data_IF_764922328405
#
_entry.id   IF_764922328405
#
_cell.length_a   1.000
_cell.length_b   1.000
_cell.length_c   1.000
_cell.angle_alpha   90.00
_cell.angle_beta   90.00
_cell.angle_gamma   90.00
#
_symmetry.space_group_name_H-M   'P 1'
#
loop_
_entity.id
_entity.type
_entity.pdbx_description
1 polymer ?
#
# COMPACT_ATOMS: atom_id res chain seq x y z
N UNK A 1 -19.27 -6.09 -2.79
CA UNK A 1 -20.18 -6.91 -1.95
C UNK A 1 -18.86 -7.01 -1.17
N UNK A 2 -19.14 -6.60 0.74
CA UNK A 2 -18.00 -6.34 1.64
C UNK A 2 -18.72 -7.49 2.71
N UNK A 3 -17.35 -8.55 2.83
CA UNK A 3 -17.67 -9.78 3.80
C UNK A 3 -16.76 -8.88 5.30
N UNK A 4 -17.44 -9.37 6.39
CA UNK A 4 -16.40 -8.40 7.41
C UNK A 4 -15.98 -10.17 8.08
N UNK A 5 -14.43 -10.02 8.35
CA UNK A 5 -14.06 -11.46 9.07
C UNK A 5 -13.33 -10.35 10.33
N UNK A 6 -13.56 -11.47 11.68
CA UNK A 6 -13.10 -11.14 12.66
C UNK A 6 -11.43 -10.80 12.89
N UNK A 7 -11.17 -10.18 13.94
CA UNK A 7 -9.62 -10.27 14.10
C UNK A 7 -9.59 -10.67 15.41
N UNK A 8 -10.45 -11.04 16.27
CA UNK A 8 -10.32 -12.14 17.34
C UNK A 8 -11.18 -12.92 17.76
N UNK A 9 -11.47 -14.05 18.45
CA UNK A 9 -12.97 -14.91 19.24
C UNK A 9 -13.96 -13.59 19.43
N UNK A 10 -14.67 -13.81 19.79
CA UNK A 10 -16.19 -12.99 20.34
C UNK A 10 -15.77 -11.56 19.89
N UNK A 11 -15.46 -11.13 18.19
CA UNK A 11 -16.12 -9.64 17.79
C UNK A 11 -17.02 -8.68 18.34
N UNK A 12 -17.40 -7.99 18.90
CA UNK A 12 -18.72 -7.48 19.36
C UNK A 12 -18.75 -5.93 18.56
N UNK A 13 -17.18 -5.44 18.57
CA UNK A 13 -17.52 -4.05 17.86
C UNK A 13 -17.42 -3.99 16.49
N UNK A 14 -17.92 -2.95 15.56
CA UNK A 14 -17.94 -2.64 13.90
C UNK A 14 -16.19 -2.98 13.90
N UNK A 15 -15.61 -2.42 14.43
CA UNK A 15 -13.75 -1.79 14.68
C UNK A 15 -12.72 -3.09 14.60
N UNK A 16 -13.48 -3.98 15.20
CA UNK A 16 -13.10 -5.43 15.74
C UNK A 16 -13.13 -6.74 14.50
N UNK A 17 -13.93 -6.17 13.49
CA UNK A 17 -13.79 -6.82 12.39
C UNK A 17 -12.83 -6.13 10.67
N UNK A 18 -12.65 -6.96 10.09
CA UNK A 18 -11.89 -6.53 8.99
C UNK A 18 -12.85 -6.18 7.41
N UNK A 19 -13.47 -5.16 7.04
CA UNK A 19 -14.28 -5.04 5.97
C UNK A 19 -13.12 -5.96 4.96
N UNK A 20 -13.77 -6.91 3.83
CA UNK A 20 -12.99 -7.35 2.71
C UNK A 20 -14.31 -7.34 1.63
N UNK A 21 -13.43 -6.26 0.64
CA UNK A 21 -14.80 -6.06 -0.37
C UNK A 21 -14.18 -7.12 -1.57
N UNK A 22 -15.20 -8.15 -2.05
CA UNK A 22 -15.01 -8.79 -2.84
C UNK A 22 -15.01 -7.86 -4.19
N UNK A 23 -14.37 -7.53 -4.73
CA UNK A 23 -14.08 -6.72 -5.35
C UNK A 23 -14.79 -7.83 -6.96
N UNK A 24 -14.80 -6.98 -8.11
CA UNK A 24 -15.33 -7.95 -9.30
C UNK A 24 -13.82 -8.60 -9.84
N UNK A 25 -14.09 -10.03 -9.96
CA UNK A 25 -13.24 -11.08 -10.78
C UNK A 25 -12.32 -10.05 -11.82
N UNK A 26 -12.90 -9.33 -12.25
CA UNK A 26 -12.26 -8.90 -14.19
C UNK A 26 -11.64 -7.65 -13.42
N UNK A 27 -11.55 -6.74 -12.32
CA UNK A 27 -11.08 -5.71 -11.79
C UNK A 27 -9.67 -6.50 -10.97
N UNK A 28 -9.72 -7.98 -10.56
CA UNK A 28 -8.38 -7.88 -9.49
C UNK A 28 -7.46 -8.35 -10.80
N UNK A 29 -8.03 -8.76 -11.58
CA UNK A 29 -7.42 -9.37 -13.18
C UNK A 29 -6.84 -7.96 -13.53
N UNK A 30 -7.18 -6.99 -14.32
CA UNK A 30 -6.76 -5.62 -14.45
C UNK A 30 -5.79 -4.79 -13.23
N UNK A 31 -6.36 -5.26 -12.29
CA UNK A 31 -5.03 -4.57 -11.09
C UNK A 31 -4.17 -5.28 -11.02
N UNK A 32 -3.86 -6.66 -11.27
CA UNK A 32 -2.73 -7.96 -10.68
C UNK A 32 -1.61 -7.47 -12.28
N UNK A 33 -2.54 -7.27 -13.32
CA UNK A 33 -1.91 -7.09 -14.69
C UNK A 33 -0.69 -5.64 -14.43
N UNK A 34 -1.62 -4.56 -14.03
CA UNK A 34 -1.08 -2.85 -14.01
C UNK A 34 0.51 -3.68 -12.34
N UNK A 35 -0.13 -4.25 -11.28
CA UNK A 35 0.71 -3.99 -10.67
C UNK A 35 2.10 -4.68 -10.97
N UNK A 36 2.16 -6.27 -11.70
CA UNK A 36 2.77 -7.02 -12.45
C UNK A 36 3.95 -5.78 -13.40
N UNK A 37 3.32 -4.95 -14.05
CA UNK A 37 3.91 -4.30 -15.06
C UNK A 37 4.86 -2.97 -13.85
N UNK A 38 3.78 -2.23 -13.00
CA UNK A 38 4.77 -1.04 -12.02
C UNK A 38 6.15 -1.97 -11.14
N UNK A 39 5.96 -3.53 -11.50
CA UNK A 39 7.14 -3.71 -10.71
C UNK A 39 8.32 -3.97 -11.82
N UNK A 40 8.25 -3.56 -12.64
CA UNK A 40 9.03 -3.69 -13.58
C UNK A 40 10.12 -2.34 -13.25
N UNK A 41 9.44 -1.35 -12.92
CA UNK A 41 10.17 0.01 -12.81
C UNK A 41 10.01 0.58 -11.38
N UNK A 42 9.70 0.30 -10.36
CA UNK A 42 9.19 0.34 -9.00
C UNK A 42 10.60 0.70 -8.45
N UNK A 43 11.63 -0.18 -8.53
CA UNK A 43 12.65 0.11 -7.76
C UNK A 43 13.54 1.49 -8.61
N UNK A 44 13.04 1.73 -9.97
CA UNK A 44 13.57 2.97 -10.11
C UNK A 44 13.09 4.61 -9.68
N UNK A 45 12.02 4.49 -8.70
CA UNK A 45 11.30 5.45 -8.74
C UNK A 45 11.45 5.56 -7.49
N UNK A 46 11.06 4.25 -6.48
CA UNK A 46 11.98 4.12 -5.09
C UNK A 46 12.83 4.30 -4.05
N UNK A 47 13.47 4.80 -3.36
CA UNK A 47 14.95 4.56 -2.23
C UNK A 47 15.02 3.28 -2.47
N UNK A 48 16.10 3.13 -2.07
CA UNK A 48 16.76 1.28 -1.69
C UNK A 48 16.26 1.61 0.02
N UNK A 49 16.14 2.35 0.72
CA UNK A 49 16.00 1.95 1.72
C UNK A 49 14.18 1.50 1.90
N UNK A 50 13.58 2.03 0.41
CA UNK A 50 11.99 1.73 0.82
C UNK A 50 11.77 -0.65 0.88
N UNK A 51 11.02 -1.55 1.66
CA UNK A 51 11.70 -2.54 1.71
C UNK A 51 9.63 -3.13 1.56
N UNK A 52 9.21 -2.42 2.10
CA UNK A 52 7.55 -2.45 1.80
C UNK A 52 6.52 -3.01 0.92
N UNK A 53 6.14 -4.19 0.43
CA UNK A 53 5.29 -4.58 -0.41
C UNK A 53 6.36 -4.88 -1.93
N UNK A 54 7.27 -5.07 -1.56
CA UNK A 54 8.24 -5.25 -2.63
C UNK A 54 8.88 -6.91 -2.92
N UNK A 55 8.39 -7.16 -3.75
CA UNK A 55 8.19 -9.09 -3.84
C UNK A 55 10.16 -9.49 -3.40
N UNK A 56 11.25 -8.03 -3.93
CA UNK A 56 12.57 -8.64 -3.95
C UNK A 56 13.27 -8.36 -2.43
N UNK A 57 12.57 -8.17 -0.97
CA UNK A 57 12.48 -7.79 0.56
C UNK A 57 11.98 -8.34 1.16
N UNK A 58 12.34 -8.28 2.38
CA UNK A 58 11.74 -9.08 3.36
C UNK A 58 11.52 -8.08 4.59
N UNK A 59 11.03 -8.02 5.75
CA UNK A 59 11.13 -7.35 6.84
C UNK A 59 12.26 -7.57 7.64
N UNK A 60 12.90 -8.53 7.47
CA UNK A 60 14.64 -8.69 8.19
C UNK A 60 15.19 -7.35 7.17
N UNK A 61 15.46 -7.68 5.82
CA UNK A 61 16.01 -6.54 5.28
C UNK A 61 15.90 -5.16 5.91
N UNK A 62 14.46 -4.98 6.05
CA UNK A 62 14.61 -3.72 6.32
C UNK A 62 14.81 -3.43 8.10
N UNK A 63 14.80 -4.10 9.29
CA UNK A 63 15.35 -4.21 10.57
C UNK A 63 16.93 -4.39 10.29
N UNK A 64 17.83 -4.97 9.01
CA UNK A 64 19.26 -5.15 9.32
C UNK A 64 19.46 -3.73 8.72
N UNK A 65 18.61 -3.40 7.48
CA UNK A 65 19.33 -1.27 7.18
C UNK A 65 18.92 -0.74 8.16
N UNK A 66 18.14 -0.76 9.30
CA UNK A 66 17.75 0.42 10.55
C UNK A 66 19.08 0.11 11.39
N UNK A 67 19.23 -1.45 11.25
CA UNK A 67 20.05 -1.62 12.40
C UNK A 67 21.75 -1.46 12.03
N UNK A 68 21.99 -1.59 11.17
CA UNK A 68 23.09 -0.65 10.33
C UNK A 68 23.31 0.22 9.96
N UNK A 69 22.28 1.41 9.72
CA UNK A 69 22.19 2.91 10.14
C UNK A 69 22.91 3.04 11.71
N UNK A 70 21.89 2.43 12.65
CA UNK A 70 22.42 3.31 14.14
C UNK A 70 23.71 2.65 14.32
N UNK A 71 23.98 1.27 14.19
CA UNK A 71 25.88 0.93 14.10
C UNK A 71 26.71 2.07 13.80
N UNK A 72 26.56 2.46 12.12
CA UNK A 72 26.97 3.14 11.67
C UNK A 72 27.11 4.60 12.29
N UNK A 73 26.00 5.47 12.59
CA UNK A 73 26.06 6.51 13.48
C UNK A 73 26.84 6.30 14.51
N UNK A 74 26.38 5.19 15.59
CA UNK A 74 27.09 5.17 16.96
C UNK A 74 29.25 5.01 16.54
N UNK A 75 29.33 4.13 15.54
CA UNK A 75 30.76 4.14 15.27
C UNK A 75 31.71 5.51 14.73
N UNK A 76 30.59 6.38 14.60
CA UNK A 76 31.23 7.41 13.84
C UNK A 76 31.09 8.62 15.13
N UNK A 77 30.35 8.65 16.04
CA UNK A 77 30.10 9.18 17.34
C UNK A 77 29.33 10.49 17.24
N UNK A 78 28.52 10.16 15.74
CA UNK A 78 27.32 11.55 15.31
C UNK A 78 26.15 11.32 16.00
N UNK A 79 25.62 12.28 16.61
CA UNK A 79 24.47 12.34 17.50
C UNK A 79 23.40 12.54 16.40
N UNK A 80 22.25 11.49 16.81
CA UNK A 80 20.96 11.57 15.97
C UNK A 80 19.80 11.14 16.34
N UNK A 81 19.09 11.34 16.00
CA UNK A 81 17.65 11.40 16.52
C UNK A 81 17.31 10.39 15.65
N UNK A 82 16.04 9.12 15.78
CA UNK A 82 15.06 8.34 14.88
C UNK A 82 13.58 8.72 15.16
N UNK A 83 13.33 9.07 13.84
CA UNK A 83 11.49 9.29 13.85
C UNK A 83 10.76 8.48 13.61
N UNK A 84 10.06 7.72 14.27
CA UNK A 84 9.11 6.85 13.63
C UNK A 84 7.98 7.10 13.48
N UNK A 85 7.36 7.53 12.44
CA UNK A 85 6.32 7.81 11.86
C UNK A 85 5.41 6.85 11.28
N UNK A 86 4.12 6.58 11.87
CA UNK A 86 2.86 5.59 10.87
C UNK A 86 1.85 6.37 10.86
N UNK A 87 1.18 6.44 9.56
CA UNK A 87 0.09 7.03 8.75
C UNK A 87 -1.20 6.46 8.99
N UNK A 88 -1.80 6.52 9.57
CA UNK A 88 -3.12 6.19 10.24
C UNK A 88 -3.87 6.07 8.86
N UNK A 89 -4.36 4.72 8.73
CA UNK A 89 -5.37 4.65 7.39
C UNK A 89 -5.15 5.02 6.21
N UNK A 90 -3.64 4.56 6.13
CA UNK A 90 -2.47 5.30 4.53
C UNK A 90 -3.26 4.38 3.36
N UNK A 91 -4.24 3.57 3.42
CA UNK A 91 -4.79 3.41 2.11
C UNK A 91 -6.65 4.18 1.52
N UNK A 92 -6.70 4.38 2.98
CA UNK A 92 -8.21 5.34 2.59
C UNK A 92 -7.97 6.73 2.48
N UNK A 93 -6.70 7.50 3.30
CA UNK A 93 -6.59 8.34 3.23
C UNK A 93 -5.35 9.14 2.05
N UNK A 94 -5.28 8.22 1.05
CA UNK A 94 -4.57 8.94 0.00
C UNK A 94 -5.42 9.47 -0.85
N UNK A 95 -5.02 11.21 -1.42
CA UNK A 95 -5.65 11.46 -1.99
C UNK A 95 -5.64 10.75 -3.50
N UNK A 96 -6.50 10.51 -4.16
CA UNK A 96 -6.32 10.16 -5.85
C UNK A 96 -5.90 11.10 -6.86
N UNK A 97 -6.47 12.22 -6.98
CA UNK A 97 -5.91 13.55 -7.33
C UNK A 97 -4.40 13.50 -7.64
N UNK A 98 -3.56 13.95 -6.08
CA UNK A 98 -2.54 13.80 -6.29
C UNK A 98 -1.47 12.34 -6.65
N UNK A 99 -2.10 11.15 -6.31
CA UNK A 99 -2.12 9.82 -6.82
C UNK A 99 -1.70 10.32 -8.30
N UNK A 100 -2.81 10.40 -9.04
CA UNK A 100 -2.24 11.04 -10.31
C UNK A 100 -1.27 12.04 -11.04
N UNK A 101 -1.61 13.35 -10.45
CA UNK A 101 -0.38 14.01 -10.49
C UNK A 101 1.01 13.67 -10.50
N UNK A 102 1.26 13.01 -8.98
CA UNK A 102 2.63 12.66 -9.19
C UNK A 102 3.17 11.46 -10.07
N UNK A 103 2.14 9.96 -10.56
CA UNK A 103 2.20 9.34 -12.09
C UNK A 103 3.01 10.52 -13.04
N UNK A 104 1.44 11.58 -13.25
CA UNK A 104 2.11 12.21 -14.26
C UNK A 104 3.55 12.63 -14.37
N UNK A 105 4.07 13.63 -12.96
CA UNK A 105 5.41 14.02 -12.84
C UNK A 105 6.39 12.87 -12.89
N UNK A 106 6.20 11.49 -12.40
CA UNK A 106 6.98 10.65 -13.07
C UNK A 106 7.06 9.92 -14.31
N UNK A 107 6.23 10.41 -14.96
CA UNK A 107 6.26 10.23 -16.24
C UNK A 107 5.57 9.38 -16.89
N UNK A 108 4.70 8.67 -15.79
CA UNK A 108 3.63 7.69 -16.51
C UNK A 108 2.89 7.91 -17.92
N UNK A 109 2.35 7.25 -18.88
CA UNK A 109 1.83 7.64 -19.94
C UNK A 109 0.19 8.22 -19.38
N UNK A 110 -0.52 8.82 -20.10
CA UNK A 110 -1.87 9.19 -19.95
C UNK A 110 -2.64 7.95 -19.65
N UNK A 111 -2.65 6.97 -20.85
CA UNK A 111 -3.27 5.76 -20.72
C UNK A 111 -3.41 4.90 -19.47
N UNK A 112 -2.00 4.95 -19.26
CA UNK A 112 -1.68 4.40 -17.90
C UNK A 112 -2.43 4.77 -16.48
N UNK A 113 -2.64 6.21 -16.36
CA UNK A 113 -3.53 7.15 -15.74
C UNK A 113 -4.74 6.56 -16.01
N UNK A 114 -4.98 6.47 -16.72
CA UNK A 114 -6.53 6.79 -16.86
C UNK A 114 -6.94 4.94 -16.84
N UNK A 115 -6.11 4.24 -16.57
CA UNK A 115 -6.21 3.00 -16.21
C UNK A 115 -6.68 2.91 -14.87
N UNK A 116 -5.94 3.77 -14.33
CA UNK A 116 -5.63 3.77 -13.06
C UNK A 116 -6.84 4.12 -12.23
N UNK A 117 -7.30 5.59 -12.75
CA UNK A 117 -8.40 5.99 -12.64
C UNK A 117 -9.55 5.56 -12.65
N UNK A 118 -9.82 4.83 -14.05
CA UNK A 118 -10.97 3.77 -13.89
C UNK A 118 -10.58 2.81 -12.80
N UNK A 119 -9.75 2.44 -12.28
CA UNK A 119 -9.75 1.17 -11.53
C UNK A 119 -10.16 1.98 -10.06
N UNK A 120 -9.66 3.41 -9.69
CA UNK A 120 -10.19 4.03 -8.18
C UNK A 120 -11.62 4.30 -8.41
N UNK A 121 -12.20 4.69 -9.42
CA UNK A 121 -13.77 4.90 -9.07
C UNK A 121 -14.49 4.01 -9.72
N UNK A 122 -14.01 2.85 -10.18
CA UNK A 122 -15.08 1.46 -10.29
C UNK A 122 -14.78 0.80 -8.92
N UNK A 123 -14.26 0.95 -7.90
CA UNK A 123 -14.20 0.77 -6.72
C UNK A 123 -15.57 1.01 -5.91
N UNK A 124 -16.68 0.39 -6.35
CA UNK A 124 -17.90 0.84 -5.23
C UNK A 124 -18.07 -0.64 -4.51
N UNK A 125 -18.54 -0.77 -3.01
CA UNK A 125 -18.53 -1.43 -2.20
C UNK A 125 -20.11 -1.45 -1.48
N UNK A 126 -20.82 -2.84 -2.14
CA UNK A 126 -21.80 -3.03 -1.23
C UNK A 126 -21.85 -3.84 0.18
N UNK A 127 -22.28 -3.39 0.87
CA UNK A 127 -22.65 -3.43 2.26
C UNK A 127 -23.79 -4.81 2.04
N UNK A 128 -23.46 -6.36 2.43
CA UNK A 128 -24.45 -6.91 2.71
C UNK A 128 -24.84 -7.17 4.16
N UNK A 129 -26.06 -6.88 4.44
CA UNK A 129 -26.20 -7.33 6.12
C UNK A 129 -27.76 -8.08 6.32
N UNK A 130 -26.92 -9.47 6.61
CA UNK A 130 -27.95 -10.42 7.22
C UNK A 130 -28.62 -11.20 5.82
N UNK A 131 -27.89 -11.26 4.46
CA UNK A 131 -28.18 -12.07 3.33
C UNK A 131 -29.41 -12.14 3.19
N UNK A 132 -29.85 -11.17 2.98
CA UNK A 132 -31.42 -11.13 1.88
C UNK A 132 -30.98 -9.86 0.84
#
# INVERSE_FOLDING_TARGET
MVALLPKKESAMKVQDFRPISLIHLVSKIIAKVLATRLRGVISSIISPAQSGFLSSKSTQDSFLYAQNAVRSLHRKKRPALMFKLDIAKAFDNVSWEYLLELQQHLGFPSRWRDWIALLLSSASSAVMLNGS
#
